data_IF_907786605142
#
_entry.id   IF_907786605142
#
_cell.length_a   1.000
_cell.length_b   1.000
_cell.length_c   1.000
_cell.angle_alpha   90.00
_cell.angle_beta   90.00
_cell.angle_gamma   90.00
#
_symmetry.space_group_name_H-M   'P 1'
#
loop_
_entity.id
_entity.type
_entity.pdbx_description
1 polymer ?
#
# COMPACT_ATOMS: atom_id res chain seq x y z
N UNK A 1 11.01 -12.93 -8.58
CA UNK A 1 11.69 -14.01 -9.70
C UNK A 1 10.73 -15.19 -10.04
N UNK A 2 10.06 -15.37 -10.90
CA UNK A 2 9.42 -16.26 -10.89
C UNK A 2 10.16 -17.20 -12.22
N UNK A 3 11.23 -18.77 -11.77
CA UNK A 3 11.65 -19.26 -12.47
C UNK A 3 10.61 -19.68 -13.93
N UNK A 4 10.58 -19.28 -14.60
CA UNK A 4 9.60 -19.75 -15.94
C UNK A 4 10.89 -21.29 -16.41
N UNK A 5 10.34 -22.49 -15.79
CA UNK A 5 11.11 -23.15 -16.72
C UNK A 5 10.55 -23.07 -18.11
N UNK A 6 11.91 -23.19 -18.96
CA UNK A 6 11.47 -22.93 -20.32
C UNK A 6 11.18 -24.58 -20.77
N UNK A 7 9.66 -24.87 -20.95
CA UNK A 7 9.59 -25.97 -21.89
C UNK A 7 10.29 -26.18 -22.76
N UNK A 8 11.06 -26.75 -23.02
CA UNK A 8 12.18 -27.06 -24.51
C UNK A 8 10.74 -28.50 -25.08
N UNK A 9 9.82 -27.55 -25.76
CA UNK A 9 9.33 -28.24 -27.06
C UNK A 9 9.96 -29.25 -27.50
N UNK A 10 10.80 -30.27 -27.59
CA UNK A 10 11.11 -31.20 -28.27
C UNK A 10 10.27 -32.04 -28.28
N UNK A 11 9.83 -32.38 -30.20
CA UNK A 11 9.49 -33.36 -30.28
C UNK A 11 9.78 -35.07 -30.35
N UNK A 12 9.72 -35.20 -29.42
CA UNK A 12 10.14 -36.24 -28.74
C UNK A 12 8.91 -37.99 -29.19
N UNK A 13 9.41 -38.76 -29.73
CA UNK A 13 8.75 -40.04 -30.02
C UNK A 13 7.51 -40.56 -28.83
N UNK A 14 6.33 -41.21 -29.16
CA UNK A 14 5.75 -41.52 -27.78
C UNK A 14 6.46 -42.88 -27.03
N UNK A 15 6.99 -42.30 -25.81
CA UNK A 15 7.51 -43.05 -24.76
C UNK A 15 6.65 -44.30 -24.92
N UNK A 16 7.45 -45.75 -25.26
CA UNK A 16 6.80 -46.80 -25.12
C UNK A 16 6.36 -47.17 -23.45
N UNK A 17 5.21 -47.23 -23.46
CA UNK A 17 4.65 -47.65 -22.48
C UNK A 17 5.33 -48.72 -21.22
N UNK A 18 6.09 -48.89 -20.77
CA UNK A 18 7.21 -49.72 -19.94
C UNK A 18 6.02 -49.39 -18.48
N UNK A 19 5.50 -50.75 -18.20
CA UNK A 19 4.72 -50.72 -17.02
C UNK A 19 5.50 -49.74 -15.27
N UNK A 20 5.12 -48.83 -14.61
CA UNK A 20 5.00 -48.33 -13.51
C UNK A 20 4.93 -48.85 -12.37
N UNK A 21 5.45 -49.76 -12.05
CA UNK A 21 5.23 -50.71 -10.48
C UNK A 21 5.19 -49.22 -9.69
N UNK A 22 4.20 -49.25 -9.62
CA UNK A 22 3.60 -48.52 -8.41
C UNK A 22 4.03 -48.31 -7.46
N UNK A 23 5.59 -47.50 -7.35
CA UNK A 23 5.87 -47.26 -5.76
C UNK A 23 5.60 -45.84 -5.44
N UNK A 24 4.59 -45.62 -4.34
CA UNK A 24 3.53 -44.97 -3.67
C UNK A 24 4.32 -43.87 -3.32
N UNK A 25 3.95 -42.76 -3.97
CA UNK A 25 5.06 -41.34 -4.03
C UNK A 25 4.12 -40.47 -2.82
N UNK A 26 4.97 -40.61 -1.28
CA UNK A 26 4.38 -39.75 0.00
C UNK A 26 3.76 -38.54 -0.14
N UNK A 27 3.98 -37.68 -1.45
CA UNK A 27 3.19 -36.22 -0.87
C UNK A 27 4.84 -35.74 -1.00
N UNK A 28 4.88 -34.27 -1.43
CA UNK A 28 5.77 -33.05 -1.25
C UNK A 28 6.36 -33.26 0.50
N UNK A 29 7.19 -32.63 0.83
CA UNK A 29 6.96 -32.27 2.31
C UNK A 29 6.23 -30.61 2.75
N UNK A 30 6.08 -30.53 1.55
CA UNK A 30 5.43 -28.71 1.51
C UNK A 30 3.61 -29.03 1.00
N UNK A 31 3.41 -30.12 0.96
CA UNK A 31 2.09 -30.55 0.36
C UNK A 31 1.21 -29.25 1.21
N UNK A 32 -0.11 -28.58 0.54
CA UNK A 32 -0.80 -27.95 1.23
C UNK A 32 -1.95 -28.09 0.01
N UNK A 33 -3.48 -29.06 0.22
CA UNK A 33 -4.02 -29.16 -0.63
C UNK A 33 -4.68 -28.08 -1.16
N UNK A 34 -4.81 -27.48 -2.55
CA UNK A 34 -4.98 -26.79 -2.98
C UNK A 34 -4.28 -25.57 -3.30
N UNK A 35 -3.42 -25.50 -2.26
CA UNK A 35 -2.39 -24.22 -2.25
C UNK A 35 -0.80 -24.47 -3.01
N UNK A 36 -0.35 -25.23 -2.42
CA UNK A 36 1.56 -25.51 -2.81
C UNK A 36 1.77 -27.46 -2.67
N UNK A 37 2.32 -27.32 -3.34
CA UNK A 37 3.33 -28.73 -3.48
C UNK A 37 2.85 -29.88 -4.13
N UNK A 38 3.04 -31.11 -4.22
CA UNK A 38 2.51 -32.12 -4.99
C UNK A 38 1.79 -33.35 -4.09
N UNK A 39 0.82 -33.42 -4.80
CA UNK A 39 -0.41 -34.29 -3.74
C UNK A 39 0.34 -35.95 -3.35
N UNK A 40 0.33 -36.74 -2.49
CA UNK A 40 0.38 -37.63 -2.58
C UNK A 40 0.03 -38.50 -3.38
N UNK A 41 0.77 -39.76 -4.43
CA UNK A 41 0.48 -40.15 -5.35
C UNK A 41 0.56 -39.84 -6.44
N UNK A 42 0.92 -38.12 -6.51
CA UNK A 42 1.43 -37.75 -7.74
C UNK A 42 2.72 -37.41 -7.22
N UNK A 43 3.90 -38.13 -7.98
CA UNK A 43 5.35 -37.71 -8.05
C UNK A 43 5.72 -36.17 -8.84
N UNK A 44 6.18 -35.49 -8.33
CA UNK A 44 6.75 -34.27 -9.64
C UNK A 44 7.29 -35.02 -11.19
N UNK A 45 7.06 -33.93 -12.09
CA UNK A 45 7.82 -34.55 -13.40
C UNK A 45 9.08 -34.56 -13.20
N UNK A 46 9.51 -35.90 -14.22
CA UNK A 46 11.45 -35.44 -13.86
C UNK A 46 12.22 -34.89 -14.35
N UNK A 47 13.44 -34.79 -13.23
CA UNK A 47 14.16 -33.39 -13.73
C UNK A 47 13.37 -32.46 -12.69
N UNK A 48 12.25 -32.40 -12.19
CA UNK A 48 11.65 -31.35 -10.96
C UNK A 48 11.81 -31.04 -9.89
N UNK A 49 12.29 -30.95 -8.66
CA UNK A 49 12.35 -31.24 -7.15
C UNK A 49 11.00 -30.78 -6.71
N UNK A 50 11.20 -31.87 -5.82
CA UNK A 50 9.33 -31.79 -5.08
C UNK A 50 9.07 -30.83 -4.13
N UNK A 51 10.05 -30.05 -3.91
CA UNK A 51 9.99 -28.80 -3.13
C UNK A 51 10.99 -27.60 -3.78
N UNK A 52 10.05 -26.49 -3.22
CA UNK A 52 11.13 -25.34 -3.65
C UNK A 52 11.81 -25.22 -2.51
N UNK A 53 13.44 -24.79 -3.51
CA UNK A 53 14.44 -24.18 -2.46
C UNK A 53 14.01 -23.37 -1.84
N UNK A 54 14.62 -23.26 -0.21
CA UNK A 54 14.65 -22.63 0.72
C UNK A 54 15.50 -21.34 0.59
N UNK A 55 14.82 -20.58 0.63
CA UNK A 55 15.55 -18.83 0.21
C UNK A 55 16.18 -18.68 1.12
N UNK A 56 17.39 -18.39 0.41
CA UNK A 56 18.85 -18.29 1.15
C UNK A 56 18.86 -17.07 2.13
N UNK A 57 18.93 -17.63 3.22
CA UNK A 57 19.67 -16.61 4.73
C UNK A 57 20.32 -15.01 3.69
N UNK A 58 19.81 -14.13 4.11
CA UNK A 58 20.46 -12.73 4.04
C UNK A 58 21.80 -13.17 4.82
N UNK A 59 22.83 -12.52 4.14
CA UNK A 59 24.27 -12.66 5.09
C UNK A 59 24.47 -11.71 6.22
N UNK A 60 24.87 -12.58 6.91
CA UNK A 60 25.53 -11.68 8.47
C UNK A 60 26.69 -10.71 8.49
N UNK A 61 26.95 -9.74 9.60
CA UNK A 61 28.06 -9.02 9.59
C UNK A 61 28.87 -10.21 10.07
N UNK A 62 28.79 -10.97 10.97
CA UNK A 62 29.29 -12.32 10.89
C UNK A 62 30.21 -13.13 9.75
N UNK A 63 29.43 -12.89 8.90
CA UNK A 63 29.87 -14.11 7.54
C UNK A 63 30.74 -12.95 6.72
N UNK A 64 30.93 -11.79 6.97
CA UNK A 64 31.89 -11.14 6.19
C UNK A 64 33.79 -11.51 6.22
N UNK A 65 34.54 -11.99 5.42
CA UNK A 65 36.00 -12.67 5.60
C UNK A 65 36.48 -11.40 6.19
N UNK A 66 37.49 -11.68 7.36
CA UNK A 66 38.27 -10.93 7.75
C UNK A 66 39.55 -10.61 7.19
N UNK A 67 39.38 -8.86 7.44
CA UNK A 67 40.80 -8.17 6.35
C UNK A 67 41.62 -9.00 6.51
N UNK A 68 42.14 -9.32 5.30
CA UNK A 68 43.74 -9.79 5.18
C UNK A 68 44.69 -9.01 6.13
N UNK A 69 46.01 -9.48 6.73
CA UNK A 69 46.77 -9.06 7.05
C UNK A 69 47.80 -8.78 6.06
N UNK A 70 48.30 -7.31 6.05
CA UNK A 70 48.96 -6.64 4.99
C UNK A 70 50.17 -7.23 4.82
N UNK A 71 50.36 -7.63 3.00
CA UNK A 71 51.55 -8.18 2.46
C UNK A 71 52.38 -7.37 2.98
N UNK A 72 53.80 -7.99 2.92
CA UNK A 72 54.89 -7.43 2.91
C UNK A 72 55.51 -6.62 1.93
N UNK A 73 54.54 -6.52 0.80
CA UNK A 73 55.33 -5.99 0.03
C UNK A 73 54.80 -4.41 -0.41
N UNK A 74 55.92 -3.40 -0.28
CA UNK A 74 55.67 -2.04 0.27
C UNK A 74 55.02 -1.13 -1.07
N UNK A 75 53.72 -1.99 -2.13
CA UNK A 75 53.41 -1.00 -3.02
C UNK A 75 52.47 -0.35 -2.87
N UNK A 76 51.07 -0.56 -2.38
CA UNK A 76 50.00 -0.45 -2.39
C UNK A 76 48.98 -0.02 -0.97
N UNK A 77 49.89 1.30 -0.57
CA UNK A 77 48.75 1.77 0.85
C UNK A 77 47.12 2.36 0.45
N UNK A 78 47.29 3.02 -0.72
CA UNK A 78 46.03 3.41 -0.91
C UNK A 78 44.90 2.12 -1.09
N UNK A 79 44.94 1.48 -2.01
CA UNK A 79 44.49 -0.11 -2.52
C UNK A 79 44.15 -0.98 -0.61
N UNK A 80 45.10 -0.58 0.12
CA UNK A 80 45.01 -1.67 1.56
C UNK A 80 43.62 -0.53 2.65
N UNK A 81 44.02 0.83 2.60
CA UNK A 81 42.88 1.43 3.22
C UNK A 81 41.54 2.06 2.54
N UNK A 82 41.33 1.35 1.02
CA UNK A 82 40.27 1.10 0.16
C UNK A 82 39.07 -0.08 0.77
N UNK A 83 40.16 -1.01 0.77
CA UNK A 83 39.49 -2.02 1.19
C UNK A 83 39.26 -1.94 2.49
N UNK A 84 39.87 -1.95 3.32
CA UNK A 84 39.42 -1.31 4.52
C UNK A 84 37.74 -0.52 5.09
N UNK A 85 38.01 0.44 4.28
CA UNK A 85 37.16 1.56 4.30
C UNK A 85 35.77 0.97 3.60
N UNK A 86 35.88 -0.08 2.28
CA UNK A 86 34.96 -1.14 2.31
C UNK A 86 34.43 -1.99 3.18
N UNK A 87 34.90 -2.46 3.59
CA UNK A 87 34.91 -3.75 4.38
C UNK A 87 34.24 -3.05 5.84
N UNK A 88 34.97 -2.06 6.30
CA UNK A 88 34.08 -1.29 7.64
C UNK A 88 32.37 -0.77 7.54
N UNK A 89 32.34 -0.47 5.89
CA UNK A 89 30.78 0.61 5.09
C UNK A 89 30.19 -0.97 5.01
N UNK A 90 30.88 -2.28 4.31
CA UNK A 90 30.14 -3.48 4.69
C UNK A 90 29.59 -3.86 5.80
N UNK A 91 30.38 -4.06 7.18
CA UNK A 91 30.33 -4.73 7.73
C UNK A 91 28.84 -3.69 9.09
N UNK A 92 29.27 -1.96 9.07
CA UNK A 92 27.79 -1.60 9.31
C UNK A 92 27.35 -1.43 8.73
N UNK A 93 26.78 -1.78 7.42
CA UNK A 93 25.82 -1.64 7.16
C UNK A 93 24.88 -3.00 6.99
N UNK A 94 25.64 -4.23 7.44
CA UNK A 94 25.16 -5.15 7.81
C UNK A 94 24.64 -5.16 9.01
N UNK A 95 25.47 -5.24 9.79
CA UNK A 95 24.75 -4.39 11.50
C UNK A 95 23.54 -3.54 11.39
N UNK A 96 23.56 -2.33 10.53
CA UNK A 96 22.47 -1.50 10.39
C UNK A 96 21.30 -2.65 9.99
N UNK A 97 21.09 -3.66 9.23
CA UNK A 97 20.77 -3.98 8.22
C UNK A 97 20.01 -5.34 9.72
N UNK A 98 20.39 -6.02 10.18
CA UNK A 98 20.21 -6.81 11.28
C UNK A 98 19.58 -6.23 12.26
N UNK A 99 19.91 -5.19 12.93
CA UNK A 99 19.22 -4.21 13.90
C UNK A 99 17.70 -3.87 13.48
N UNK A 100 17.96 -3.20 12.13
CA UNK A 100 16.37 -2.85 11.44
C UNK A 100 15.29 -4.39 11.46
N UNK A 101 15.96 -5.25 11.30
CA UNK A 101 15.00 -6.60 11.08
C UNK A 101 14.55 -7.23 12.27
N UNK A 102 15.37 -6.79 13.09
CA UNK A 102 14.96 -7.19 14.90
C UNK A 102 14.00 -6.30 15.55
N UNK A 103 14.06 -5.02 15.10
CA UNK A 103 13.18 -4.11 15.54
C UNK A 103 11.81 -4.41 14.79
N UNK A 104 11.78 -4.48 13.30
CA UNK A 104 10.28 -5.02 12.93
C UNK A 104 10.27 -6.24 13.44
N UNK A 105 11.09 -7.69 13.27
CA UNK A 105 10.49 -8.49 14.41
C UNK A 105 9.60 -8.47 15.42
N UNK A 106 10.16 -7.70 16.69
CA UNK A 106 9.83 -7.14 17.59
C UNK A 106 8.38 -6.51 17.45
N UNK A 107 8.68 -5.13 16.39
CA UNK A 107 7.11 -4.60 16.65
C UNK A 107 6.02 -5.64 15.48
N UNK A 108 6.36 -6.20 14.71
CA UNK A 108 5.29 -7.65 14.31
C UNK A 108 5.06 -8.24 15.67
N UNK A 109 6.38 -8.74 15.84
CA UNK A 109 5.74 -9.28 17.35
C UNK A 109 4.36 -8.62 18.40
N UNK A 110 4.54 -7.77 18.80
CA UNK A 110 4.66 -6.29 19.57
C UNK A 110 2.52 -6.05 19.12
N UNK A 111 2.53 -6.24 17.78
CA UNK A 111 0.99 -6.05 17.29
C UNK A 111 0.59 -7.60 17.07
N UNK A 112 0.78 -9.28 16.86
CA UNK A 112 0.16 -9.59 17.22
C UNK A 112 -0.35 -9.97 18.40
N UNK A 113 0.43 -9.77 19.49
CA UNK A 113 0.05 -9.73 20.41
C UNK A 113 -0.98 -8.64 21.49
N UNK A 114 -0.93 -7.84 21.14
CA UNK A 114 -2.10 -6.28 20.80
C UNK A 114 -3.33 -7.48 20.07
N UNK A 115 -3.35 -7.76 18.74
CA UNK A 115 -3.97 -8.25 18.12
C UNK A 115 -4.68 -9.66 18.90
N UNK A 116 -4.00 -10.32 19.89
CA UNK A 116 -4.66 -11.74 20.67
C UNK A 116 -5.19 -11.16 21.80
N UNK A 117 -4.84 -10.00 22.84
CA UNK A 117 -5.20 -9.59 23.53
C UNK A 117 -6.99 -8.86 23.20
N UNK A 118 -6.64 -8.15 21.86
CA UNK A 118 -8.14 -7.38 21.45
C UNK A 118 -8.99 -8.42 21.26
N UNK A 119 -8.58 -9.86 20.52
CA UNK A 119 -9.49 -11.34 19.98
C UNK A 119 -9.64 -11.84 21.98
N UNK A 120 -9.04 -11.74 22.65
CA UNK A 120 -9.56 -12.44 24.22
C UNK A 120 -10.45 -11.75 24.66
N UNK A 121 -10.34 -10.13 24.43
CA UNK A 121 -11.19 -9.29 24.99
C UNK A 121 -12.75 -9.38 24.41
N UNK A 122 -12.72 -9.64 22.88
CA UNK A 122 -13.93 -9.41 22.29
C UNK A 122 -15.06 -11.00 22.86
N UNK A 123 -13.99 -11.95 23.00
CA UNK A 123 -14.38 -13.35 23.60
C UNK A 123 -15.19 -13.31 24.72
N UNK A 124 -14.22 -12.84 26.22
CA UNK A 124 -14.88 -12.49 27.18
C UNK A 124 -16.45 -11.57 27.38
N UNK A 125 -16.65 -10.39 26.36
CA UNK A 125 -17.23 -9.45 26.35
C UNK A 125 -18.48 -10.30 25.61
N UNK A 126 -17.92 -11.19 24.42
CA UNK A 126 -19.08 -12.20 23.71
C UNK A 126 -19.81 -12.93 24.53
N UNK A 127 -18.79 -13.96 25.90
CA UNK A 127 -19.16 -15.00 26.63
C UNK A 127 -20.33 -13.94 27.62
N UNK A 128 -19.65 -12.83 28.72
CA UNK A 128 -20.28 -12.00 29.60
C UNK A 128 -21.94 -11.87 28.83
N UNK A 129 -21.85 -10.97 27.47
CA UNK A 129 -23.40 -11.20 26.85
C UNK A 129 -24.07 -12.45 26.91
N UNK A 130 -23.39 -13.72 26.49
CA UNK A 130 -24.51 -14.84 26.28
C UNK A 130 -24.77 -15.31 27.71
N UNK A 131 -24.30 -14.77 29.32
CA UNK A 131 -24.54 -14.87 29.87
C UNK A 131 -25.66 -13.98 30.70
N UNK A 132 -25.19 -12.65 30.46
CA UNK A 132 -26.48 -11.99 30.91
C UNK A 132 -28.12 -12.12 29.78
N UNK A 133 -27.75 -12.56 28.93
CA UNK A 133 -28.67 -13.30 27.66
C UNK A 133 -29.53 -14.41 28.54
N UNK A 134 -28.64 -15.21 28.43
CA UNK A 134 -29.27 -16.20 29.22
C UNK A 134 -30.01 -16.26 30.70
N UNK A 135 -29.01 -15.48 31.54
CA UNK A 135 -30.17 -15.28 32.80
C UNK A 135 -30.58 -14.18 32.83
N UNK A 136 -31.12 -13.26 32.21
CA UNK A 136 -32.48 -12.55 31.59
C UNK A 136 -33.61 -12.72 31.41
N UNK A 137 -35.12 -13.07 32.36
CA UNK A 137 -36.03 -14.21 31.47
C UNK A 137 -36.95 -13.49 30.51
N UNK A 138 -36.62 -11.58 30.05
CA UNK A 138 -36.88 -10.83 29.22
C UNK A 138 -36.08 -10.96 27.74
N UNK A 139 -34.85 -11.48 27.97
CA UNK A 139 -34.29 -11.77 26.71
C UNK A 139 -34.79 -12.03 25.74
N UNK A 140 -34.83 -11.65 24.77
CA UNK A 140 -34.90 -12.41 23.25
C UNK A 140 -34.46 -13.11 23.04
N UNK A 141 -33.15 -14.37 23.13
CA UNK A 141 -32.66 -15.16 22.88
C UNK A 141 -33.98 -15.85 24.29
N UNK A 142 -34.43 -16.26 24.85
CA UNK A 142 -35.07 -16.80 26.19
C UNK A 142 -36.49 -16.55 26.17
N UNK A 143 -36.59 -15.50 25.17
CA UNK A 143 -38.11 -15.08 24.81
C UNK A 143 -39.00 -16.28 23.86
N UNK A 144 -37.72 -16.93 22.83
CA UNK A 144 -38.46 -17.94 22.33
C UNK A 144 -38.15 -19.37 22.87
N UNK A 145 -39.16 -20.07 22.94
CA UNK A 145 -38.51 -21.48 23.43
C UNK A 145 -37.81 -22.24 22.63
N UNK A 146 -37.79 -23.26 22.53
CA UNK A 146 -36.92 -24.37 21.31
C UNK A 146 -38.10 -24.87 19.93
N UNK A 147 -39.30 -24.63 20.73
CA UNK A 147 -40.48 -24.70 19.06
C UNK A 147 -40.89 -23.40 18.59
N UNK A 148 -39.98 -22.26 18.93
CA UNK A 148 -40.62 -20.56 18.19
C UNK A 148 -41.64 -20.45 19.07
N UNK A 149 -41.88 -20.80 20.36
CA UNK A 149 -43.11 -20.23 20.67
C UNK A 149 -42.87 -19.01 21.56
N UNK A 150 -43.65 -17.49 21.36
CA UNK A 150 -43.18 -16.92 22.31
C UNK A 150 -43.78 -17.07 23.69
N UNK A 151 -43.11 -16.49 24.73
CA UNK A 151 -44.02 -16.59 26.20
C UNK A 151 -44.83 -15.51 25.71
N UNK A 152 -45.10 -14.42 25.24
CA UNK A 152 -45.81 -13.42 25.03
C UNK A 152 -47.09 -14.22 23.44
N UNK A 153 -46.49 -15.79 23.34
CA UNK A 153 -48.12 -16.06 22.51
C UNK A 153 -48.92 -16.92 23.24
N UNK A 154 -49.18 -16.58 24.54
CA UNK A 154 -50.23 -16.94 25.22
C UNK A 154 -51.20 -15.78 25.38
N UNK A 155 -50.63 -14.66 25.12
CA UNK A 155 -51.79 -13.07 24.88
C UNK A 155 -52.15 -12.91 23.60
N UNK A 156 -51.53 -14.19 22.60
CA UNK A 156 -52.34 -13.93 21.34
C UNK A 156 -52.47 -15.19 20.58
N UNK A 157 -52.78 -16.06 21.74
CA UNK A 157 -53.81 -17.64 21.58
C UNK A 157 -55.11 -17.18 22.01
N UNK A 158 -55.51 -16.17 22.44
CA UNK A 158 -56.97 -15.78 22.23
C UNK A 158 -57.40 -14.80 21.14
N UNK A 159 -56.55 -14.94 19.87
CA UNK A 159 -56.94 -14.55 18.40
C UNK A 159 -56.28 -15.47 16.86
N UNK A 160 -56.39 -16.70 17.40
CA UNK A 160 -57.42 -18.32 16.41
C UNK A 160 -56.27 -18.02 15.14
N UNK A 161 -55.28 -18.16 15.10
CA UNK A 161 -54.27 -18.05 13.72
C UNK A 161 -53.34 -18.78 13.89
N UNK A 162 -53.49 -20.74 13.52
CA UNK A 162 -52.50 -21.76 13.29
C UNK A 162 -52.86 -22.58 11.94
N UNK A 163 -51.64 -22.44 11.29
CA UNK A 163 -51.86 -23.36 10.25
C UNK A 163 -50.25 -23.92 10.03
N UNK A 164 -49.38 -24.41 10.19
CA UNK A 164 -48.31 -25.30 10.28
C UNK A 164 -48.22 -26.17 8.86
N UNK A 165 -47.49 -25.43 8.00
CA UNK A 165 -46.93 -26.53 6.94
C UNK A 165 -45.56 -26.87 6.83
N UNK A 166 -44.76 -27.95 7.35
CA UNK A 166 -43.54 -28.27 6.88
C UNK A 166 -42.76 -27.86 5.87
N UNK A 167 -41.95 -27.37 5.19
CA UNK A 167 -41.12 -27.26 4.69
C UNK A 167 -39.75 -27.36 4.00
N UNK A 168 -39.42 -28.26 3.46
CA UNK A 168 -38.30 -29.29 3.43
C UNK A 168 -36.88 -28.12 2.76
N UNK A 169 -35.51 -28.31 3.43
CA UNK A 169 -34.45 -27.27 3.49
C UNK A 169 -33.67 -27.59 2.55
N UNK A 170 -34.44 -28.31 1.72
CA UNK A 170 -33.14 -27.99 0.34
C UNK A 170 -32.98 -26.89 -0.89
N UNK A 171 -33.79 -25.87 -0.35
CA UNK A 171 -33.74 -25.24 -1.28
C UNK A 171 -33.21 -23.17 -0.63
N UNK A 172 -33.01 -23.52 1.08
CA UNK A 172 -33.06 -22.17 1.36
C UNK A 172 -31.55 -21.82 0.32
N UNK A 173 -31.52 -20.34 0.57
CA UNK A 173 -30.44 -18.99 0.40
C UNK A 173 -29.78 -19.35 1.76
N UNK A 174 -28.48 -18.84 2.34
CA UNK A 174 -27.48 -18.85 3.28
C UNK A 174 -28.66 -17.76 3.61
N UNK A 175 -28.63 -18.68 5.43
CA UNK A 175 -29.22 -17.24 6.39
C UNK A 175 -29.26 -15.85 6.44
N UNK A 176 -30.46 -14.78 5.68
CA UNK A 176 -30.01 -13.74 5.71
C UNK A 176 -29.37 -13.36 6.76
N UNK A 177 -27.97 -12.96 7.28
CA UNK A 177 -28.02 -12.36 8.42
C UNK A 177 -27.62 -10.97 8.66
N UNK A 178 -28.84 -10.67 9.37
CA UNK A 178 -29.46 -9.33 9.40
C UNK A 178 -28.47 -9.01 10.78
N UNK A 179 -27.79 -8.19 10.21
CA UNK A 179 -26.81 -7.26 11.32
C UNK A 179 -27.53 -6.17 12.18
N UNK A 180 -28.53 -6.35 13.09
CA UNK A 180 -28.91 -5.30 13.81
C UNK A 180 -27.80 -4.19 14.40
N UNK A 181 -27.03 -3.47 13.91
CA UNK A 181 -26.35 -1.94 14.27
C UNK A 181 -27.65 -1.41 14.89
N UNK A 182 -26.98 -1.01 16.15
CA UNK A 182 -27.58 0.45 16.73
C UNK A 182 -27.93 1.61 16.10
N UNK A 183 -29.22 2.00 15.61
CA UNK A 183 -29.00 3.04 15.03
C UNK A 183 -28.42 4.29 15.57
N UNK A 184 -27.80 4.51 16.58
CA UNK A 184 -26.91 5.21 16.98
C UNK A 184 -25.45 5.31 16.63
N UNK A 185 -25.04 3.90 16.73
CA UNK A 185 -23.96 3.77 15.83
C UNK A 185 -23.82 3.36 14.44
N UNK A 186 -24.80 3.55 14.10
CA UNK A 186 -24.75 4.01 12.59
C UNK A 186 -24.56 5.37 12.24
N UNK A 187 -25.66 6.18 13.12
CA UNK A 187 -25.80 7.55 12.72
C UNK A 187 -24.51 7.78 12.76
N UNK A 188 -23.75 8.06 13.78
CA UNK A 188 -22.27 8.15 13.87
C UNK A 188 -21.38 7.76 12.84
N UNK A 189 -21.47 6.96 12.18
CA UNK A 189 -20.68 6.74 11.13
C UNK A 189 -20.95 7.08 10.00
N UNK A 190 -22.13 7.17 10.16
CA UNK A 190 -22.82 8.43 8.72
C UNK A 190 -22.13 9.74 8.58
N UNK A 191 -22.54 10.41 10.12
CA UNK A 191 -21.95 11.52 10.28
C UNK A 191 -20.11 11.91 9.66
N UNK A 192 -19.43 10.68 10.68
CA UNK A 192 -17.90 10.35 9.96
C UNK A 192 -17.72 10.02 8.54
N UNK A 193 -18.69 9.39 8.13
CA UNK A 193 -18.63 9.37 6.32
C UNK A 193 -18.33 10.69 5.35
N UNK A 194 -19.53 11.24 5.88
CA UNK A 194 -20.07 12.73 5.74
C UNK A 194 -18.66 13.56 5.88
N UNK A 195 -18.22 13.56 6.80
CA UNK A 195 -17.46 14.60 7.32
C UNK A 195 -15.75 13.82 6.45
N UNK A 196 -15.18 12.82 6.15
CA UNK A 196 -14.67 12.31 5.50
C UNK A 196 -15.01 12.70 4.07
N UNK A 197 -15.75 12.95 3.47
CA UNK A 197 -16.28 13.30 2.16
C UNK A 197 -15.95 14.66 2.06
N UNK A 198 -16.43 15.13 3.19
CA UNK A 198 -16.14 16.54 2.88
C UNK A 198 -14.61 17.38 2.81
N UNK A 199 -14.00 16.68 3.52
CA UNK A 199 -12.43 16.91 3.94
C UNK A 199 -11.91 16.21 2.42
N UNK A 200 -11.84 15.30 2.04
CA UNK A 200 -11.46 15.17 0.86
C UNK A 200 -11.96 15.28 -0.36
N UNK A 201 -12.94 15.82 -0.65
CA UNK A 201 -13.67 17.28 -1.22
C UNK A 201 -12.58 18.19 -0.99
N UNK A 202 -13.10 19.15 -0.03
CA UNK A 202 -12.01 20.02 0.23
C UNK A 202 -10.27 19.94 -0.04
N UNK A 203 -9.79 18.75 0.14
CA UNK A 203 -8.42 18.23 -0.39
C UNK A 203 -8.43 18.85 -2.32
N UNK A 204 -9.24 17.91 -2.64
CA UNK A 204 -9.32 17.80 -4.40
C UNK A 204 -9.37 19.34 -4.61
N UNK A 205 -9.93 20.68 -3.99
CA UNK A 205 -10.68 21.35 -4.58
C UNK A 205 -9.22 22.56 -4.21
N UNK A 206 -8.14 22.35 -3.31
CA UNK A 206 -7.34 22.81 -2.98
C UNK A 206 -5.94 22.46 -4.14
N UNK A 207 -6.05 21.16 -4.27
CA UNK A 207 -5.34 20.54 -5.57
C UNK A 207 -5.65 21.16 -6.47
N UNK A 208 -6.38 21.00 -7.21
CA UNK A 208 -7.31 22.38 -7.89
C UNK A 208 -6.98 23.45 -8.53
N UNK A 209 -7.10 24.12 -6.97
CA UNK A 209 -6.69 25.93 -6.86
C UNK A 209 -4.89 25.73 -7.38
N UNK A 210 -4.48 24.97 -6.18
CA UNK A 210 -2.83 24.80 -7.19
C UNK A 210 -2.44 24.79 -8.25
N UNK A 211 -3.15 23.88 -9.10
CA UNK A 211 -2.98 23.16 -10.43
C UNK A 211 -3.34 24.74 -11.21
N UNK A 212 -4.42 25.64 -10.89
CA UNK A 212 -4.66 26.53 -11.52
C UNK A 212 -3.76 27.45 -11.13
N UNK A 213 -3.20 27.96 -10.20
CA UNK A 213 -2.43 28.98 -9.76
C UNK A 213 -0.91 28.61 -10.67
N UNK A 214 -0.48 27.47 -10.68
CA UNK A 214 0.73 26.65 -11.00
C UNK A 214 0.38 26.69 -13.04
N UNK A 215 -0.64 26.90 -13.70
CA UNK A 215 -1.06 27.19 -14.77
C UNK A 215 -0.85 28.81 -14.84
N UNK A 216 -1.22 29.25 -13.95
CA UNK A 216 -1.42 30.87 -14.51
C UNK A 216 0.33 31.78 -14.12
N UNK A 217 0.52 31.00 -13.60
CA UNK A 217 2.20 31.01 -13.53
C UNK A 217 3.19 30.49 -14.93
N UNK A 218 2.75 30.02 -15.12
CA UNK A 218 2.90 29.33 -16.63
C UNK A 218 2.81 29.86 -17.42
N UNK A 219 1.18 30.65 -17.56
CA UNK A 219 0.42 31.55 -18.75
C UNK A 219 1.73 32.41 -19.30
N UNK A 220 2.63 33.03 -18.37
CA UNK A 220 3.28 33.86 -18.93
C UNK A 220 4.43 33.89 -19.92
N UNK A 221 4.19 32.53 -20.09
CA UNK A 221 4.98 31.42 -21.48
C UNK A 221 4.63 30.88 -22.82
N UNK A 222 3.13 31.42 -21.84
CA UNK A 222 2.02 30.78 -23.50
C UNK A 222 2.49 31.71 -24.73
N UNK A 223 2.23 31.20 -25.90
CA UNK A 223 2.22 32.12 -27.13
C UNK A 223 1.20 32.74 -27.58
N UNK A 224 1.21 34.14 -27.30
CA UNK A 224 0.39 34.88 -28.60
C UNK A 224 0.70 35.51 -29.24
N UNK A 225 -0.42 36.46 -30.30
CA UNK A 225 0.16 37.31 -31.48
C UNK A 225 1.43 38.45 -31.12
N UNK A 226 1.24 38.76 -30.35
CA UNK A 226 2.49 39.90 -29.51
C UNK A 226 3.50 39.17 -29.30
N UNK A 227 3.82 38.05 -28.68
CA UNK A 227 5.47 37.43 -28.82
C UNK A 227 5.62 36.59 -29.81
N UNK A 228 4.88 35.90 -30.27
CA UNK A 228 5.02 35.14 -30.88
C UNK A 228 6.30 34.84 -32.03
N UNK A 229 6.54 35.95 -32.86
CA UNK A 229 7.76 36.58 -33.72
C UNK A 229 9.10 36.56 -32.24
N UNK A 230 8.86 36.91 -31.14
CA UNK A 230 9.98 36.66 -30.32
C UNK A 230 10.40 35.00 -29.93
N UNK A 231 9.50 34.76 -29.87
CA UNK A 231 9.45 33.42 -29.23
C UNK A 231 9.99 32.11 -30.82
N UNK A 232 9.44 32.41 -31.38
CA UNK A 232 9.99 31.82 -33.12
C UNK A 232 11.60 32.18 -33.19
N UNK A 233 12.24 33.42 -32.95
CA UNK A 233 13.42 33.58 -33.12
C UNK A 233 14.13 33.20 -31.75
N UNK A 234 13.90 32.76 -30.65
CA UNK A 234 14.30 32.38 -29.37
C UNK A 234 14.59 31.02 -29.58
N UNK A 235 13.34 30.15 -30.31
CA UNK A 235 13.89 28.89 -30.68
C UNK A 235 14.22 28.67 -31.82
N UNK A 236 14.60 29.46 -32.98
CA UNK A 236 15.35 28.89 -33.82
C UNK A 236 16.72 29.62 -33.21
N UNK A 237 17.18 30.66 -32.55
CA UNK A 237 18.39 31.26 -32.33
C UNK A 237 19.21 30.39 -31.31
N UNK A 238 18.40 29.18 -30.49
CA UNK A 238 18.27 27.90 -29.87
C UNK A 238 18.74 26.66 -30.51
N UNK A 239 19.14 26.67 -31.77
CA UNK A 239 19.52 25.94 -32.90
C UNK A 239 20.13 24.37 -32.28
N UNK A 240 20.15 24.43 -31.16
CA UNK A 240 20.38 22.51 -30.40
C UNK A 240 20.05 23.17 -29.43
N UNK A 241 18.65 22.24 -29.15
CA UNK A 241 17.65 21.98 -28.07
C UNK A 241 18.01 20.49 -28.30
N UNK A 242 19.59 20.34 -27.50
CA UNK A 242 20.00 18.69 -27.32
C UNK A 242 18.53 18.24 -26.70
N UNK A 243 18.10 17.13 -27.44
CA UNK A 243 17.16 15.81 -27.16
C UNK A 243 18.44 15.63 -26.03
N UNK A 244 18.14 14.89 -25.00
CA UNK A 244 18.74 14.22 -24.09
C UNK A 244 18.38 12.81 -24.40
N UNK A 245 19.57 12.12 -25.23
CA UNK A 245 19.52 10.61 -25.66
C UNK A 245 19.17 9.71 -24.19
N UNK A 246 18.55 8.65 -24.42
CA UNK A 246 18.44 7.96 -23.47
C UNK A 246 19.36 7.29 -22.63
N UNK A 247 20.71 7.12 -23.66
CA UNK A 247 22.10 6.55 -23.45
C UNK A 247 23.03 8.21 -22.25
N UNK A 248 22.41 9.39 -22.54
CA UNK A 248 22.98 10.56 -22.46
C UNK A 248 22.57 10.62 -20.35
N UNK A 249 21.27 10.19 -20.46
CA UNK A 249 20.42 10.20 -19.41
C UNK A 249 21.17 8.82 -18.27
N UNK A 250 21.23 7.85 -18.92
CA UNK A 250 21.42 6.89 -18.01
C UNK A 250 23.49 6.77 -17.87
N UNK A 251 23.94 7.55 -19.16
CA UNK A 251 25.41 7.95 -18.75
C UNK A 251 25.61 9.25 -17.48
N UNK A 252 24.99 9.91 -17.73
CA UNK A 252 24.33 11.28 -16.40
C UNK A 252 24.28 10.28 -14.94
N UNK A 253 23.47 9.33 -14.89
CA UNK A 253 22.83 8.61 -13.94
C UNK A 253 24.12 7.37 -13.26
N UNK A 254 24.92 7.20 -13.83
CA UNK A 254 26.29 6.19 -13.74
C UNK A 254 27.37 7.30 -13.56
N UNK A 255 27.89 8.61 -14.31
CA UNK A 255 28.70 8.98 -13.92
C UNK A 255 28.82 10.30 -12.98
N UNK A 256 27.45 10.88 -12.42
CA UNK A 256 27.13 11.66 -11.30
C UNK A 256 26.99 10.36 -9.74
N UNK A 257 26.80 8.85 -10.27
CA UNK A 257 26.39 7.89 -9.24
C UNK A 257 25.00 7.65 -8.83
N UNK A 258 24.00 8.67 -9.51
CA UNK A 258 22.77 8.62 -8.94
C UNK A 258 22.92 10.28 -8.26
N UNK A 259 23.82 10.81 -7.98
CA UNK A 259 23.66 12.23 -7.48
C UNK A 259 23.71 13.28 -8.21
N UNK A 260 22.18 14.13 -7.83
CA UNK A 260 21.81 14.76 -8.78
C UNK A 260 22.47 15.88 -8.99
N UNK A 261 22.83 16.60 -10.23
CA UNK A 261 23.27 18.02 -10.38
C UNK A 261 23.27 18.72 -9.53
N UNK A 262 23.95 20.12 -9.04
CA UNK A 262 23.68 20.90 -8.17
C UNK A 262 22.43 22.04 -8.11
N UNK A 263 22.20 21.98 -9.43
CA UNK A 263 21.05 22.59 -10.54
C UNK A 263 19.84 22.08 -10.39
N UNK A 264 19.83 20.53 -10.29
CA UNK A 264 18.76 19.53 -9.94
C UNK A 264 18.30 19.36 -8.21
N UNK A 265 19.76 19.49 -7.55
CA UNK A 265 19.28 19.49 -6.10
C UNK A 265 18.57 20.99 -5.66
N UNK A 266 18.82 22.05 -5.90
CA UNK A 266 17.84 23.36 -6.35
C UNK A 266 16.79 22.82 -6.74
N UNK A 267 16.65 22.14 -7.80
CA UNK A 267 14.93 22.25 -8.36
C UNK A 267 14.10 21.75 -7.46
N UNK A 268 14.79 20.10 -6.68
CA UNK A 268 14.26 19.61 -5.90
C UNK A 268 13.76 19.92 -4.72
N UNK A 269 15.02 20.46 -4.00
CA UNK A 269 14.40 21.08 -2.81
C UNK A 269 13.63 21.65 -2.78
N UNK A 270 13.69 23.09 -4.24
CA UNK A 270 12.50 24.16 -3.80
C UNK A 270 11.39 23.50 -4.01
N UNK A 271 11.12 22.09 -4.89
CA UNK A 271 10.37 21.68 -5.06
C UNK A 271 9.21 20.95 -4.05
N UNK A 272 10.78 20.37 -3.12
CA UNK A 272 10.29 19.67 -1.84
C UNK A 272 10.00 20.96 -0.71
N UNK A 273 10.04 22.34 -0.97
CA UNK A 273 9.57 23.52 0.08
C UNK A 273 8.47 23.76 -0.20
N UNK A 274 8.15 23.71 -1.55
CA UNK A 274 6.84 24.06 -2.05
C UNK A 274 5.95 23.20 -1.76
N UNK A 275 6.07 21.81 -1.84
CA UNK A 275 5.51 20.41 -1.55
C UNK A 275 4.89 20.51 0.00
N UNK A 276 5.74 20.76 0.70
CA UNK A 276 5.69 20.62 2.12
C UNK A 276 5.40 22.32 2.64
N UNK A 277 5.19 23.28 1.97
CA UNK A 277 4.51 24.62 2.43
C UNK A 277 3.04 24.50 1.37
N UNK A 278 2.76 23.71 0.75
CA UNK A 278 1.50 23.84 -0.37
C UNK A 278 1.58 24.76 -1.45
N UNK A 279 2.70 25.04 -1.83
CA UNK A 279 2.89 26.20 -2.81
C UNK A 279 3.47 25.74 -4.34
N UNK A 280 2.59 25.12 -5.14
CA UNK A 280 3.41 24.41 -6.61
C UNK A 280 3.92 25.31 -7.25
N UNK A 281 4.65 26.58 -6.93
CA UNK A 281 5.46 27.35 -8.23
C UNK A 281 6.54 27.25 -8.65
N UNK A 282 6.93 27.27 -10.15
CA UNK A 282 8.65 27.73 -10.39
C UNK A 282 9.39 28.41 -10.29
N UNK A 283 8.73 29.83 -9.45
CA UNK A 283 9.00 31.04 -9.63
C UNK A 283 9.21 31.56 -7.92
N UNK A 284 9.12 30.67 -6.99
CA UNK A 284 8.75 30.97 -5.56
C UNK A 284 7.81 32.17 -5.30
N UNK A 285 6.50 31.54 -5.19
CA UNK A 285 4.89 32.44 -5.11
C UNK A 285 5.10 32.26 -3.80
N UNK A 286 4.73 33.46 -3.21
CA UNK A 286 4.61 33.53 -1.61
C UNK A 286 3.76 32.32 -1.30
N UNK A 287 4.65 32.22 0.16
CA UNK A 287 4.11 31.12 0.91
C UNK A 287 2.75 31.26 1.64
N UNK A 288 2.23 30.88 2.72
CA UNK A 288 1.12 31.71 3.70
C UNK A 288 1.75 32.49 4.36
N UNK A 289 2.73 32.49 4.86
CA UNK A 289 3.77 33.98 5.20
C UNK A 289 3.46 35.08 4.19
N UNK A 290 3.59 34.96 3.22
CA UNK A 290 3.94 36.24 1.69
C UNK A 290 2.24 35.93 1.45
N UNK A 291 1.52 35.06 1.65
CA UNK A 291 0.08 35.22 1.28
C UNK A 291 -1.11 36.07 2.21
N UNK A 292 -0.08 35.70 3.72
CA UNK A 292 -0.80 36.14 4.32
C UNK A 292 -0.12 38.11 4.54
N UNK A 293 1.03 38.18 4.34
CA UNK A 293 1.60 39.37 4.06
C UNK A 293 0.76 40.81 3.05
N UNK A 294 0.47 39.52 1.69
CA UNK A 294 -0.06 40.37 0.55
C UNK A 294 -2.05 40.18 1.26
N UNK A 295 -2.29 39.66 1.71
CA UNK A 295 -3.38 40.25 2.40
C UNK A 295 -3.62 40.73 3.69
N UNK A 296 -2.41 41.06 3.95
CA UNK A 296 -2.40 42.62 5.00
C UNK A 296 -2.03 43.64 4.07
N UNK A 297 -1.88 43.54 2.63
CA UNK A 297 -1.17 44.45 2.13
C UNK A 297 -2.53 44.86 1.27
N UNK A 298 -3.56 43.61 0.95
CA UNK A 298 -4.51 43.89 0.26
C UNK A 298 -6.07 43.68 1.03
N UNK A 299 -6.40 44.19 1.84
CA UNK A 299 -7.09 43.85 3.02
C UNK A 299 -9.04 43.62 2.11
N UNK A 300 -8.82 44.33 0.65
CA UNK A 300 -10.27 44.37 -0.15
C UNK A 300 -10.41 42.61 -0.70
N UNK A 301 -9.57 41.97 -0.35
CA UNK A 301 -9.28 40.75 -0.93
C UNK A 301 -9.88 39.47 -0.03
N UNK A 302 -9.52 39.97 1.65
CA UNK A 302 -9.35 39.05 2.50
C UNK A 302 -10.48 38.65 3.17
N UNK A 303 -11.55 39.28 2.96
CA UNK A 303 -13.10 38.18 2.51
C UNK A 303 -13.44 37.05 1.82
N UNK A 304 -12.16 36.64 1.22
CA UNK A 304 -12.40 35.38 -0.12
C UNK A 304 -12.40 36.44 -1.45
N UNK A 305 -11.84 35.93 -2.12
CA UNK A 305 -12.11 36.19 -3.97
C UNK A 305 -13.47 36.01 -3.99
N UNK A 306 -14.13 37.34 -4.16
CA UNK A 306 -15.61 37.69 -4.35
C UNK A 306 -15.79 36.61 -5.90
N UNK A 307 -16.23 35.63 -5.78
CA UNK A 307 -17.24 35.08 -6.60
C UNK A 307 -17.85 36.43 -7.84
N UNK A 308 -17.45 36.33 -8.76
CA UNK A 308 -18.56 37.73 -9.74
C UNK A 308 -19.87 37.26 -9.65
N UNK A 309 -20.92 37.32 -8.83
CA UNK A 309 -22.00 36.86 -8.58
C UNK A 309 -22.71 36.97 -10.03
N UNK A 310 -23.16 36.16 -10.99
CA UNK A 310 -23.66 36.84 -11.95
C UNK A 310 -24.94 37.41 -11.35
N UNK A 311 -25.15 38.33 -12.16
CA UNK A 311 -26.38 38.92 -11.76
C UNK A 311 -27.30 38.22 -12.92
N UNK A 312 -28.63 38.03 -11.85
CA UNK A 312 -29.45 37.67 -12.13
C UNK A 312 -30.44 38.61 -12.42
N UNK A 313 -30.58 38.72 -13.97
CA UNK A 313 -31.33 39.63 -14.28
C UNK A 313 -32.95 39.15 -14.30
N UNK A 314 -33.66 40.05 -13.46
CA UNK A 314 -35.11 39.93 -13.96
C UNK A 314 -36.44 39.33 -14.49
#
# INVERSE_FOLDING_TARGET
MIHRCKLAVRSAAPPSIRSISSTSYGGSSNFVAGKQGYAPGFPPPRHCRDAPQPRAEPPKASDLPAPQKKSKRGGDNYREKLRALRFAYMHEHLEAQETRREQRAASLAAARERHRDLREKVRRERTEYETQVRDDPLSAANVLNGEGQTVVRNLIANNGLSGEKEIGFRGLAPPRVSISMPVEGNAARADERARNRRVAGSRRHEDNVQALMALFHSAESFVHYGNLASKINEVLAALTVSHRSLGEMVESLNKNGGVTTPAETARRTRELENTLQGTAGPKGGLGHAGLVQWLDEHPADAAGIRHVEEDEKD
#
